data_IF_244243305155
#
_entry.id   IF_244243305155
#
_cell.length_a   1.000
_cell.length_b   1.000
_cell.length_c   1.000
_cell.angle_alpha   90.00
_cell.angle_beta   90.00
_cell.angle_gamma   90.00
#
_symmetry.space_group_name_H-M   'P 1'
#
loop_
_entity.id
_entity.type
_entity.pdbx_description
1 polymer ?
#
# COMPACT_ATOMS: atom_id res chain seq x y z
N UNK A 1 5.26 4.92 7.79
CA UNK A 1 4.89 6.15 8.53
C UNK A 1 3.60 7.13 8.11
N UNK A 2 3.34 7.78 9.11
CA UNK A 2 1.85 8.92 8.75
C UNK A 2 2.23 9.55 10.11
N UNK A 3 1.81 10.95 9.25
CA UNK A 3 1.76 12.01 10.63
C UNK A 3 0.54 12.90 10.68
N UNK A 4 0.65 12.96 11.75
CA UNK A 4 -0.71 13.54 12.27
C UNK A 4 -1.00 15.00 12.30
N UNK A 5 -2.13 15.60 12.09
CA UNK A 5 -2.23 17.54 11.98
C UNK A 5 -1.59 17.99 13.14
N UNK A 6 -1.14 17.26 14.49
CA UNK A 6 -0.68 17.72 15.38
C UNK A 6 0.85 17.89 15.41
N UNK A 7 1.45 16.63 14.08
CA UNK A 7 2.86 16.96 13.83
C UNK A 7 3.35 15.47 14.49
N UNK A 8 2.47 15.02 14.84
CA UNK A 8 3.15 13.75 15.96
C UNK A 8 3.24 12.72 14.56
N UNK A 9 4.00 11.30 14.69
CA UNK A 9 4.27 10.43 13.61
C UNK A 9 3.58 9.08 14.37
N UNK A 10 2.69 8.09 13.43
CA UNK A 10 2.11 7.02 13.55
C UNK A 10 3.21 6.21 12.85
N UNK A 11 3.52 5.10 13.22
CA UNK A 11 4.50 4.06 12.60
C UNK A 11 3.92 2.86 13.12
N UNK A 12 4.15 2.03 11.83
CA UNK A 12 3.90 0.59 12.09
C UNK A 12 5.22 -0.10 12.00
N UNK A 13 5.05 -1.21 12.99
CA UNK A 13 6.41 -1.97 13.60
C UNK A 13 6.11 -3.32 12.65
N UNK A 14 5.91 -3.56 11.93
CA UNK A 14 5.54 -4.63 11.13
C UNK A 14 6.54 -6.02 11.64
N UNK A 15 7.20 -5.86 11.84
CA UNK A 15 7.69 -7.27 12.65
C UNK A 15 7.60 -7.19 14.68
N UNK A 16 7.14 -6.38 15.05
CA UNK A 16 6.73 -5.84 16.25
C UNK A 16 5.43 -6.52 16.75
N UNK A 17 4.57 -6.55 14.94
CA UNK A 17 2.91 -6.41 15.31
C UNK A 17 2.42 -5.56 16.05
N UNK A 18 3.15 -4.85 15.67
CA UNK A 18 2.21 -3.44 16.92
C UNK A 18 2.00 -1.75 15.71
N UNK A 19 1.62 -1.00 16.35
CA UNK A 19 1.12 0.54 15.51
C UNK A 19 1.51 1.24 16.76
N UNK A 20 2.74 2.18 16.83
CA UNK A 20 2.94 3.30 17.74
C UNK A 20 2.98 4.80 17.10
N UNK A 21 2.82 5.63 18.33
CA UNK A 21 2.71 6.95 17.86
C UNK A 21 4.04 7.64 18.69
N UNK A 22 4.34 8.13 18.08
CA UNK A 22 5.72 9.07 18.09
C UNK A 22 5.23 10.60 18.80
N UNK A 23 5.40 11.21 19.74
CA UNK A 23 4.95 12.76 19.97
C UNK A 23 6.15 13.30 19.64
N UNK A 24 5.34 14.08 18.43
CA UNK A 24 6.61 15.57 18.01
C UNK A 24 7.69 15.49 19.04
N UNK A 25 8.61 15.94 18.64
CA UNK A 25 10.24 16.42 19.04
C UNK A 25 9.64 17.84 19.15
N UNK A 26 9.61 18.65 20.33
CA UNK A 26 9.27 20.05 21.21
C UNK A 26 10.41 20.90 21.78
N UNK A 27 11.03 20.15 21.68
CA UNK A 27 12.70 20.82 22.71
C UNK A 27 13.64 20.50 21.55
N UNK A 28 13.72 20.11 20.15
CA UNK A 28 14.42 20.10 19.07
C UNK A 28 15.94 19.37 19.40
N UNK A 29 15.74 18.19 20.46
CA UNK A 29 16.68 17.42 20.60
C UNK A 29 17.05 16.35 19.77
N UNK A 30 16.05 15.98 18.97
CA UNK A 30 16.18 15.10 17.58
C UNK A 30 15.74 13.90 17.72
N UNK A 31 14.67 13.57 19.12
CA UNK A 31 13.73 12.78 19.87
C UNK A 31 12.29 12.87 19.70
N UNK A 32 11.75 11.64 19.40
CA UNK A 32 10.41 12.14 20.46
C UNK A 32 10.26 12.60 21.89
N UNK A 33 9.17 13.12 22.46
CA UNK A 33 8.76 13.16 23.79
C UNK A 33 8.41 12.02 24.45
N UNK A 34 7.32 11.68 23.57
CA UNK A 34 7.10 10.00 24.08
C UNK A 34 6.96 8.88 23.10
N UNK A 35 7.04 7.78 23.37
CA UNK A 35 6.49 6.72 22.26
C UNK A 35 5.40 6.24 23.08
N UNK A 36 4.31 5.96 22.50
CA UNK A 36 3.06 5.19 22.95
C UNK A 36 2.70 4.20 21.62
N UNK A 37 2.14 3.15 22.78
CA UNK A 37 1.94 1.92 21.78
C UNK A 37 0.30 2.46 21.59
N UNK A 38 -0.20 2.64 20.53
CA UNK A 38 -1.56 2.54 19.65
C UNK A 38 -2.31 1.33 19.80
N UNK A 39 -2.09 0.22 18.92
CA UNK A 39 -1.80 -1.27 18.65
C UNK A 39 -1.41 -2.49 18.66
N UNK A 40 -1.64 -3.38 19.05
CA UNK A 40 -0.78 -4.62 19.55
C UNK A 40 -1.52 -5.60 18.79
N UNK A 41 -0.82 -6.77 18.59
CA UNK A 41 -1.20 -8.04 18.31
C UNK A 41 -2.01 -8.39 17.22
N UNK A 42 -1.23 -7.34 15.77
CA UNK A 42 -1.83 -7.12 14.42
C UNK A 42 -0.82 -8.23 13.62
N UNK A 43 -1.19 -8.18 12.49
CA UNK A 43 -0.88 -8.85 11.79
C UNK A 43 -0.18 -8.44 10.83
N UNK A 44 1.68 -8.38 10.86
CA UNK A 44 2.43 -7.69 10.43
C UNK A 44 1.63 -6.53 9.40
N UNK A 45 1.49 -5.39 10.26
CA UNK A 45 1.34 -4.13 10.25
C UNK A 45 1.62 -2.76 9.16
N UNK A 46 1.57 -2.72 8.15
CA UNK A 46 2.32 -1.51 7.29
C UNK A 46 1.77 -0.49 6.66
N UNK A 47 0.64 -0.17 5.80
CA UNK A 47 -0.16 0.61 5.73
C UNK A 47 -0.80 1.43 7.01
N UNK A 48 -0.67 2.97 6.40
CA UNK A 48 -1.95 3.26 7.47
C UNK A 48 -2.46 5.07 6.61
N UNK A 49 -3.43 4.93 7.34
CA UNK A 49 -4.02 6.48 6.71
C UNK A 49 -4.99 6.62 7.74
N UNK A 50 -5.49 8.05 7.90
CA UNK A 50 -6.45 8.65 8.60
C UNK A 50 -7.38 9.08 7.58
N UNK A 51 -8.34 9.08 7.87
CA UNK A 51 -9.98 9.74 7.58
C UNK A 51 -10.84 9.74 8.51
N UNK A 52 -11.28 10.82 8.92
CA UNK A 52 -12.64 10.98 9.42
C UNK A 52 -12.94 10.46 11.00
N UNK A 53 -11.58 10.75 11.47
CA UNK A 53 -11.09 10.25 12.83
C UNK A 53 -11.45 9.23 12.65
N UNK A 54 -10.73 8.28 11.65
CA UNK A 54 -10.35 6.85 12.15
C UNK A 54 -8.97 6.20 11.80
N UNK A 55 -8.25 5.75 11.85
CA UNK A 55 -6.51 4.91 12.07
C UNK A 55 -7.49 4.06 10.91
N UNK A 56 -6.72 4.19 10.10
CA UNK A 56 -6.72 2.35 9.02
C UNK A 56 -5.29 2.22 8.92
N UNK A 57 -5.15 0.90 9.35
CA UNK A 57 -4.30 -0.33 9.49
C UNK A 57 -4.24 -1.37 8.42
N UNK A 58 -3.67 -1.39 7.50
CA UNK A 58 -2.96 -2.30 6.29
C UNK A 58 -2.28 -3.23 7.06
N UNK A 59 -2.56 -4.76 7.47
CA UNK A 59 -2.26 -5.95 7.49
C UNK A 59 -1.88 -7.00 6.59
N UNK A 60 -0.61 -7.81 6.58
CA UNK A 60 -0.78 -8.93 5.58
C UNK A 60 -1.60 -9.58 4.91
N UNK A 61 -2.92 -9.68 5.87
CA UNK A 61 -4.24 -10.39 5.40
C UNK A 61 -5.11 -9.66 5.32
N UNK A 62 -4.95 -8.13 5.30
CA UNK A 62 -6.66 -7.35 5.81
C UNK A 62 -6.51 -6.01 5.46
N UNK A 63 -7.32 -5.25 6.41
CA UNK A 63 -7.51 -4.09 7.07
C UNK A 63 -8.14 -3.79 7.63
N UNK A 64 -7.77 -3.39 8.68
CA UNK A 64 -8.61 -3.37 10.17
C UNK A 64 -8.76 -1.08 10.62
N UNK A 65 -9.70 -1.09 11.07
CA UNK A 65 -9.51 0.38 11.82
C UNK A 65 -9.94 0.47 12.72
N UNK A 66 -9.59 1.52 13.87
CA UNK A 66 -9.70 2.29 14.63
C UNK A 66 -10.02 3.54 15.28
N UNK A 67 -10.85 4.24 16.06
CA UNK A 67 -11.52 5.76 16.37
C UNK A 67 -9.92 5.90 16.47
N UNK A 68 -9.32 7.25 15.97
CA UNK A 68 -8.35 8.08 16.47
C UNK A 68 -8.63 9.03 16.58
N UNK A 69 -8.30 9.94 17.81
CA UNK A 69 -8.49 11.35 17.67
C UNK A 69 -7.34 12.17 17.89
N UNK A 70 -6.98 13.08 16.65
CA UNK A 70 -5.65 13.32 16.42
C UNK A 70 -5.45 14.50 17.18
N UNK A 71 -6.04 15.15 17.82
CA UNK A 71 -5.59 16.26 19.04
C UNK A 71 -5.07 15.46 19.85
N UNK A 72 -5.31 14.75 20.62
CA UNK A 72 -5.11 13.92 21.68
C UNK A 72 -3.66 13.07 21.29
N UNK A 73 -4.12 12.45 20.22
CA UNK A 73 -3.09 11.40 19.69
C UNK A 73 -3.55 9.97 20.21
N UNK A 74 -5.02 9.90 20.60
CA UNK A 74 -5.40 8.73 21.15
C UNK A 74 -6.20 7.28 20.37
N UNK A 75 -6.22 6.36 20.45
CA UNK A 75 -7.53 5.61 20.03
C UNK A 75 -8.66 4.90 20.87
N UNK A 76 -9.54 4.60 20.15
CA UNK A 76 -10.75 4.25 21.34
C UNK A 76 -11.53 3.39 20.88
N UNK A 77 -12.31 2.71 21.74
CA UNK A 77 -13.38 1.20 20.96
C UNK A 77 -12.08 0.48 20.76
N UNK A 78 -13.21 -0.67 19.35
CA UNK A 78 -12.52 -1.55 19.13
C UNK A 78 -11.81 -1.52 18.13
N UNK A 79 -10.84 -2.16 17.47
CA UNK A 79 -10.23 -2.78 16.13
C UNK A 79 -11.14 -3.53 15.65
N UNK A 80 -11.42 -2.87 14.37
CA UNK A 80 -12.56 -3.24 13.49
C UNK A 80 -11.86 -3.94 12.27
N UNK A 81 -12.09 -5.09 11.62
CA UNK A 81 -11.60 -5.80 10.66
C UNK A 81 -12.46 -5.38 9.33
N UNK A 82 -12.28 -4.48 8.75
CA UNK A 82 -13.19 -4.10 7.32
C UNK A 82 -12.79 -5.07 6.34
N UNK A 83 -11.87 -5.13 5.91
CA UNK A 83 -11.39 -6.46 4.73
C UNK A 83 -10.56 -7.89 5.76
N UNK A 84 -11.36 -9.25 6.15
CA UNK A 84 -9.67 -10.23 6.12
C UNK A 84 -9.43 -11.25 5.54
N UNK A 85 -9.69 -10.86 4.18
CA UNK A 85 -9.48 -12.36 3.08
C UNK A 85 -8.50 -12.11 2.37
N UNK A 86 -7.49 -11.28 2.43
CA UNK A 86 -6.70 -10.86 1.51
C UNK A 86 -5.49 -12.04 1.15
N UNK A 87 -5.02 -12.77 0.53
CA UNK A 87 -3.92 -14.02 0.77
C UNK A 87 -2.47 -12.95 1.12
N UNK A 88 -2.10 -13.50 2.03
CA UNK A 88 -0.97 -13.26 2.53
C UNK A 88 0.71 -14.20 2.16
N UNK A 89 0.40 -15.36 1.90
CA UNK A 89 1.18 -16.08 1.01
C UNK A 89 2.07 -15.77 0.12
N UNK A 90 3.61 -16.10 -0.21
CA UNK A 90 4.58 -15.66 -0.94
C UNK A 90 5.11 -14.27 -0.51
N UNK A 91 5.32 -13.68 -1.60
CA UNK A 91 6.74 -12.50 -1.13
C UNK A 91 5.57 -11.36 -1.05
N UNK A 92 5.61 -10.10 -1.58
CA UNK A 92 4.99 -8.83 -1.15
C UNK A 92 3.66 -8.86 -0.79
N UNK A 93 3.90 -9.01 0.74
CA UNK A 93 2.79 -9.08 1.99
C UNK A 93 2.20 -7.81 2.10
N UNK A 94 3.36 -6.76 2.13
CA UNK A 94 2.37 -5.46 2.75
C UNK A 94 1.76 -4.85 2.08
N UNK A 95 0.63 -4.22 2.47
CA UNK A 95 -0.60 -3.66 1.99
C UNK A 95 0.18 -1.74 2.14
N UNK A 96 -0.18 -1.17 1.13
CA UNK A 96 -0.47 0.43 1.53
C UNK A 96 -1.27 1.08 1.36
N UNK A 97 -2.09 1.98 1.81
CA UNK A 97 -3.60 2.19 2.20
C UNK A 97 -3.21 4.02 1.42
N UNK A 98 -4.53 4.53 0.97
CA UNK A 98 -4.35 6.32 0.77
C UNK A 98 -5.56 6.16 0.48
N UNK A 99 -6.14 7.34 1.26
CA UNK A 99 -7.92 7.47 0.28
C UNK A 99 -7.45 8.72 -0.27
N UNK A 100 -8.28 8.57 -1.37
CA UNK A 100 -8.30 9.20 -2.63
C UNK A 100 -9.59 10.56 -2.73
N UNK A 101 -8.80 11.34 -3.39
CA UNK A 101 -10.05 12.74 -3.04
C UNK A 101 -11.63 12.33 -3.26
N UNK A 102 -11.56 11.39 -3.70
CA UNK A 102 -12.70 11.13 -3.89
C UNK A 102 -13.58 10.15 -3.02
N UNK A 103 -12.94 9.98 -1.61
CA UNK A 103 -13.08 9.72 -0.35
C UNK A 103 -13.27 8.11 -0.58
N UNK A 104 -12.40 7.25 -1.63
CA UNK A 104 -12.57 5.86 -1.72
C UNK A 104 -10.99 5.85 -0.69
N UNK A 105 -10.95 4.58 -0.54
CA UNK A 105 -9.76 3.69 0.29
C UNK A 105 -9.11 2.98 -1.02
N UNK A 106 -7.72 3.08 -1.74
CA UNK A 106 -7.58 2.41 -2.02
C UNK A 106 -5.62 1.97 -1.63
N UNK A 107 -5.90 0.43 -1.59
CA UNK A 107 -4.74 -0.43 -1.64
C UNK A 107 -4.18 -0.87 -2.29
N UNK A 108 -2.85 -0.92 -2.35
CA UNK A 108 -2.07 -2.09 -3.09
C UNK A 108 -1.96 -3.48 -2.48
N UNK A 109 -1.82 -4.19 -3.31
CA UNK A 109 -1.29 -5.61 -3.11
C UNK A 109 -0.63 -6.49 -3.95
N UNK A 110 0.58 -6.57 -3.65
CA UNK A 110 2.01 -6.79 -4.37
C UNK A 110 2.09 -8.51 -4.54
N UNK A 111 2.72 -8.83 -5.60
CA UNK A 111 2.17 -10.21 -6.60
C UNK A 111 3.06 -11.53 -5.15
N UNK A 112 2.52 -12.41 -5.55
CA UNK A 112 3.05 -13.35 -4.79
C UNK A 112 4.61 -14.01 -4.77
N UNK A 113 5.25 -13.84 -5.98
CA UNK A 113 6.17 -14.19 -6.55
C UNK A 113 6.76 -12.54 -7.03
N UNK A 114 8.11 -13.19 -7.67
CA UNK A 114 8.99 -12.65 -8.68
C UNK A 114 8.53 -12.36 -9.43
N UNK A 115 8.19 -12.94 -10.30
CA UNK A 115 7.61 -13.19 -11.66
C UNK A 115 6.97 -14.49 -11.73
N UNK A 116 5.42 -13.94 -12.13
CA UNK A 116 4.36 -15.20 -12.36
C UNK A 116 3.05 -14.78 -12.39
N UNK A 117 2.28 -15.95 -13.11
CA UNK A 117 0.84 -15.52 -13.32
C UNK A 117 0.71 -15.96 -12.08
N UNK A 118 0.13 -15.04 -11.68
CA UNK A 118 -0.72 -14.80 -9.92
C UNK A 118 -2.31 -16.04 -10.65
N UNK A 119 -2.14 -16.26 -9.39
CA UNK A 119 -3.71 -17.21 -9.10
C UNK A 119 -4.67 -16.60 -8.58
N UNK A 120 -4.60 -15.62 -7.22
CA UNK A 120 -5.53 -14.82 -6.74
C UNK A 120 -5.56 -13.42 -7.95
N UNK A 121 -6.52 -12.86 -8.38
CA UNK A 121 -6.46 -11.87 -9.17
C UNK A 121 -6.45 -10.49 -8.80
N UNK A 122 -6.75 -10.56 -7.68
CA UNK A 122 -6.01 -9.33 -6.32
C UNK A 122 -5.28 -9.08 -6.28
N UNK A 123 -3.51 -10.25 -6.43
CA UNK A 123 -2.40 -9.68 -6.77
C UNK A 123 -1.62 -8.83 -7.67
N UNK A 124 -0.62 -8.18 -6.69
CA UNK A 124 -0.17 -7.50 -8.51
C UNK A 124 -0.91 -6.46 -9.17
N UNK A 125 -1.89 -5.56 -8.16
CA UNK A 125 -2.99 -4.90 -8.39
C UNK A 125 -2.73 -3.50 -7.32
N UNK A 126 -3.80 -2.57 -7.80
CA UNK A 126 -4.33 -1.47 -6.59
C UNK A 126 -5.52 -2.03 -6.79
N UNK A 127 -6.40 -1.98 -5.59
CA UNK A 127 -7.38 -1.85 -5.58
C UNK A 127 -8.58 -0.76 -4.52
N UNK A 128 -9.25 -0.53 -4.92
CA UNK A 128 -10.16 0.56 -4.03
C UNK A 128 -11.52 0.09 -3.56
N UNK A 129 -11.82 0.53 -2.48
CA UNK A 129 -13.20 -0.11 -1.46
C UNK A 129 -13.78 1.18 -0.93
N UNK A 130 -15.19 1.30 -0.79
CA UNK A 130 -15.72 1.85 0.62
C UNK A 130 -14.76 2.06 1.42
N UNK A 131 -14.89 3.07 2.64
CA UNK A 131 -14.10 3.51 3.89
C UNK A 131 -14.58 2.56 4.41
N UNK A 132 -15.72 1.54 4.82
CA UNK A 132 -16.12 0.52 5.73
C UNK A 132 -15.71 -0.71 5.22
N UNK A 133 -15.00 -0.81 3.88
CA UNK A 133 -14.77 -2.44 3.20
C UNK A 133 -15.50 -2.69 2.27
N UNK A 134 -16.45 -2.41 1.81
CA UNK A 134 -17.64 -2.18 1.25
C UNK A 134 -17.46 -2.01 -0.59
N UNK A 135 -17.86 -2.46 -1.38
CA UNK A 135 -17.84 -2.13 -2.74
C UNK A 135 -16.47 -2.25 -3.54
N UNK A 136 -15.87 -3.73 -2.82
CA UNK A 136 -14.11 -3.85 -3.50
C UNK A 136 -14.08 -4.23 -5.24
N UNK A 137 -13.28 -3.03 -5.73
CA UNK A 137 -12.88 -3.36 -6.66
C UNK A 137 -11.46 -3.56 -7.20
N UNK A 138 -11.23 -3.92 -8.32
CA UNK A 138 -9.62 -3.75 -8.82
C UNK A 138 -9.25 -2.82 -10.09
N UNK A 139 -8.48 -1.52 -9.52
CA UNK A 139 -8.66 -0.12 -10.15
C UNK A 139 -7.45 -0.30 -10.77
N UNK A 140 -6.83 -1.30 -11.07
CA UNK A 140 -5.54 -1.08 -11.55
C UNK A 140 -4.91 -2.58 -11.49
N UNK A 141 -4.11 -2.90 -12.66
CA UNK A 141 -3.42 -4.37 -12.76
C UNK A 141 -2.04 -4.22 -13.25
N UNK A 142 -1.28 -5.31 -13.09
CA UNK A 142 -0.06 -5.69 -14.01
C UNK A 142 0.82 -4.79 -12.90
N UNK A 143 1.00 -4.82 -11.76
CA UNK A 143 1.98 -3.91 -10.63
C UNK A 143 1.91 -4.65 -9.67
N UNK A 144 3.38 -5.02 -9.79
CA UNK A 144 4.31 -6.15 -9.20
C UNK A 144 4.50 -6.13 -7.30
N UNK A 145 4.83 -4.95 -6.98
CA UNK A 145 4.80 -4.69 -5.64
C UNK A 145 4.86 -3.09 -5.76
N UNK A 146 3.81 -2.30 -5.65
CA UNK A 146 3.50 -0.78 -5.49
C UNK A 146 3.66 -0.19 -4.64
N UNK A 147 5.12 0.05 -3.76
CA UNK A 147 5.13 0.29 -2.21
C UNK A 147 4.80 1.29 -1.26
N UNK A 148 4.76 2.76 -2.91
CA UNK A 148 4.49 3.93 -2.01
C UNK A 148 3.41 4.02 -2.99
N UNK A 149 2.05 5.16 -2.69
CA UNK A 149 0.86 5.51 -3.66
C UNK A 149 0.89 6.80 -3.00
N UNK A 150 0.12 8.25 -4.25
CA UNK A 150 -0.19 9.39 -3.45
C UNK A 150 -0.80 9.92 -4.91
N UNK A 151 -1.84 11.25 -4.29
CA UNK A 151 -2.10 11.64 -5.52
C UNK A 151 -1.38 12.79 -5.33
N UNK A 152 -1.09 13.39 -6.96
CA UNK A 152 -0.77 14.41 -7.37
C UNK A 152 -1.80 15.87 -6.50
N UNK A 153 -1.10 16.77 -6.23
CA UNK A 153 -1.31 17.81 -5.65
C UNK A 153 -2.27 19.06 -7.09
N UNK A 154 -1.37 19.04 -7.75
CA UNK A 154 -1.95 19.52 -9.41
C UNK A 154 -3.49 19.48 -10.08
N UNK A 155 -3.56 17.53 -10.16
CA UNK A 155 -4.07 17.50 -11.01
C UNK A 155 -5.14 15.71 -10.27
N UNK A 156 -5.39 15.92 -9.16
CA UNK A 156 -5.79 14.84 -8.05
C UNK A 156 -5.42 13.23 -9.15
N UNK A 157 -4.03 13.25 -10.01
CA UNK A 157 -4.07 11.98 -10.53
C UNK A 157 -3.27 11.27 -9.25
N UNK A 158 -3.87 10.16 -9.19
CA UNK A 158 -2.96 8.69 -7.98
C UNK A 158 -1.53 8.61 -9.30
N UNK A 159 -0.49 8.38 -8.15
CA UNK A 159 0.77 7.77 -8.80
C UNK A 159 1.27 6.76 -7.80
N UNK A 160 1.81 5.23 -8.38
CA UNK A 160 2.45 4.93 -7.40
C UNK A 160 3.91 4.62 -8.22
N UNK A 161 4.68 4.22 -7.05
CA UNK A 161 6.04 3.72 -7.15
C UNK A 161 5.79 1.99 -7.34
N UNK A 162 6.88 1.63 -7.85
CA UNK A 162 6.95 0.22 -8.48
C UNK A 162 8.12 -0.45 -8.79
N UNK A 163 8.57 -1.61 -7.38
CA UNK A 163 9.67 -2.51 -7.43
C UNK A 163 9.73 -3.38 -9.00
N UNK A 164 10.84 -3.16 -9.84
CA UNK A 164 10.81 -3.96 -10.59
C UNK A 164 11.37 -5.22 -10.32
N UNK A 165 11.19 -6.49 -11.10
CA UNK A 165 11.59 -7.76 -10.90
C UNK A 165 13.14 -8.15 -10.52
N UNK A 166 13.54 -9.12 -9.64
CA UNK A 166 15.10 -9.38 -9.39
C UNK A 166 15.63 -10.00 -10.49
N UNK A 167 16.72 -10.63 -10.53
CA UNK A 167 17.35 -11.31 -11.28
C UNK A 167 17.56 -11.01 -12.38
N UNK A 168 17.48 -9.93 -12.81
CA UNK A 168 18.03 -9.70 -14.38
C UNK A 168 19.14 -8.94 -14.59
N UNK A 169 20.28 -8.99 -13.53
CA UNK A 169 21.01 -8.24 -13.37
C UNK A 169 21.37 -7.21 -12.81
N UNK A 170 22.01 -5.42 -12.54
CA UNK A 170 22.41 -5.01 -12.14
C UNK A 170 21.32 -3.60 -12.71
N UNK A 171 21.43 -3.74 -13.91
CA UNK A 171 20.77 -2.45 -14.95
C UNK A 171 19.17 -2.50 -15.15
N UNK A 172 18.38 -3.76 -14.43
CA UNK A 172 17.43 -4.37 -15.47
C UNK A 172 16.38 -5.22 -14.06
N UNK A 173 15.04 -5.19 -13.97
CA UNK A 173 14.42 -3.73 -14.69
C UNK A 173 14.68 -2.35 -13.96
N UNK A 174 14.54 -1.28 -14.58
CA UNK A 174 14.59 -0.37 -13.48
C UNK A 174 12.87 -0.20 -12.93
N UNK A 175 13.10 0.41 -11.62
CA UNK A 175 11.88 0.92 -10.95
C UNK A 175 11.05 1.67 -11.67
N UNK A 176 10.02 1.67 -10.97
CA UNK A 176 9.19 2.73 -12.15
C UNK A 176 8.52 3.89 -10.82
N UNK A 177 8.20 4.88 -11.58
CA UNK A 177 6.87 5.91 -11.14
C UNK A 177 5.71 5.92 -12.17
N UNK A 178 4.89 5.34 -11.82
CA UNK A 178 3.54 4.90 -12.60
C UNK A 178 2.49 6.21 -12.37
N UNK A 179 2.05 6.77 -13.27
CA UNK A 179 0.38 7.24 -13.23
C UNK A 179 -0.48 6.48 -13.43
N UNK A 180 -1.45 5.84 -12.25
CA UNK A 180 -2.41 5.13 -12.20
C UNK A 180 -3.74 5.63 -13.04
N UNK A 181 -4.18 5.08 -13.58
CA UNK A 181 -5.78 5.40 -14.14
C UNK A 181 -6.42 4.17 -14.35
N UNK A 182 -7.32 4.43 -14.00
CA UNK A 182 -8.85 3.21 -13.76
C UNK A 182 -8.88 1.92 -14.36
N UNK A 183 -8.51 0.87 -14.99
CA UNK A 183 -8.75 -0.34 -15.56
C UNK A 183 -7.63 -0.52 -16.23
N UNK A 184 -6.28 0.46 -16.12
CA UNK A 184 -5.17 -0.26 -16.96
C UNK A 184 -4.34 -0.77 -16.66
N UNK A 185 -3.39 -1.61 -17.41
CA UNK A 185 -2.56 -2.75 -17.15
C UNK A 185 -0.83 -2.32 -17.41
N UNK A 186 -0.18 -2.07 -16.40
CA UNK A 186 1.16 -1.87 -15.54
C UNK A 186 2.24 -3.08 -16.55
N UNK A 187 1.92 -3.61 -17.23
CA UNK A 187 2.86 -4.31 -17.66
C UNK A 187 3.31 -5.99 -16.85
N UNK A 188 3.38 -5.74 -15.62
CA UNK A 188 4.08 -7.14 -14.79
C UNK A 188 2.95 -8.12 -15.14
N UNK A 189 3.32 -9.74 -15.23
CA UNK A 189 4.70 -10.38 -15.42
C UNK A 189 4.96 -9.96 -16.56
N UNK A 190 4.41 -9.74 -17.78
CA UNK A 190 4.93 -9.89 -18.96
C UNK A 190 6.10 -8.59 -19.96
N UNK A 191 5.86 -7.82 -19.22
CA UNK A 191 6.91 -6.22 -20.06
C UNK A 191 7.53 -5.82 -18.80
N UNK A 192 8.12 -4.83 -19.18
CA UNK A 192 8.65 -3.61 -17.82
C UNK A 192 9.42 -2.19 -18.61
N UNK A 193 9.38 -1.77 -18.25
CA UNK A 193 10.18 -0.49 -18.09
C UNK A 193 9.30 0.13 -19.86
N UNK A 194 9.87 0.55 -20.74
CA UNK A 194 9.16 1.28 -21.59
C UNK A 194 8.81 0.06 -22.76
N UNK A 195 8.07 -0.94 -21.93
CA UNK A 195 7.19 -1.84 -22.89
C UNK A 195 8.64 -3.05 -23.42
N UNK A 196 9.81 -3.47 -22.64
CA UNK A 196 10.45 -4.40 -23.04
C UNK A 196 10.15 -5.54 -22.30
N UNK A 197 9.89 -6.84 -23.58
CA UNK A 197 9.15 -8.19 -22.91
C UNK A 197 10.16 -8.79 -21.58
N UNK A 198 9.26 -9.12 -20.99
CA UNK A 198 10.13 -10.24 -19.80
C UNK A 198 10.90 -11.61 -20.33
N UNK A 199 12.02 -11.86 -20.10
CA UNK A 199 12.78 -12.67 -20.68
C UNK A 199 12.12 -14.06 -20.53
N UNK A 200 11.08 -14.41 -19.61
CA UNK A 200 10.42 -15.83 -19.39
C UNK A 200 8.98 -16.14 -19.33
N UNK A 201 8.60 -14.72 -19.64
CA UNK A 201 6.77 -14.89 -19.48
C UNK A 201 6.33 -13.73 -20.69
N UNK A 202 7.03 -13.12 -21.14
CA UNK A 202 6.97 -11.89 -22.13
C UNK A 202 6.45 -12.52 -23.51
N UNK A 203 7.20 -13.43 -24.12
CA UNK A 203 6.44 -14.49 -25.61
C UNK A 203 5.02 -14.81 -25.85
N UNK A 204 4.78 -14.17 -26.76
CA UNK A 204 3.09 -14.47 -27.08
C UNK A 204 2.69 -13.02 -26.24
N UNK A 205 2.74 -12.35 -25.72
CA UNK A 205 2.18 -10.97 -24.86
C UNK A 205 2.14 -9.71 -25.52
N UNK A 206 2.31 -9.53 -27.11
CA UNK A 206 2.86 -8.35 -27.89
C UNK A 206 2.09 -7.28 -27.57
N UNK A 207 0.62 -7.48 -26.73
CA UNK A 207 -0.18 -6.93 -26.96
C UNK A 207 -0.32 -6.13 -25.83
N UNK A 208 0.06 -6.60 -24.75
CA UNK A 208 0.75 -6.08 -23.30
C UNK A 208 1.73 -5.06 -23.49
N UNK A 209 2.19 -5.36 -24.86
CA UNK A 209 4.09 -4.34 -24.91
C UNK A 209 3.36 -2.75 -25.29
N UNK A 210 2.36 -2.80 -25.79
CA UNK A 210 1.73 -1.67 -26.74
C UNK A 210 1.59 -0.64 -26.16
N UNK A 211 1.73 0.11 -24.80
CA UNK A 211 1.22 1.08 -23.79
C UNK A 211 2.53 1.91 -23.69
#
# INVERSE_FOLDING_TARGET
>A
PLVTPTGDLIVARTRADEVVLLERDADGDGKPEAVRKLLTNLRHPHGLALHEGWLYVGESNGIGRIRFDADSGQVSGAFEHIVDDFTDDGFHRTKTLGFGPDGWLYVSQGSSCNACIERDERRATIMRMQPDGSQREIYATGLRNSVGLDWAPWDDVLYATENGRDLLGDDLPPDELNRIEPNNFYGWPFVYGSGVPDPDLGAGHAAETAR
#
